data_IF_464811286508
#
_entry.id   IF_464811286508
#
_cell.length_a   1.000
_cell.length_b   1.000
_cell.length_c   1.000
_cell.angle_alpha   90.00
_cell.angle_beta   90.00
_cell.angle_gamma   90.00
#
_symmetry.space_group_name_H-M   'P 1'
#
loop_
_entity.id
_entity.type
_entity.pdbx_description
1 polymer ?
#
# COMPACT_ATOMS: atom_id res chain seq x y z
N UNK A 1 6.59 0.13 22.09
CA UNK A 1 6.40 1.00 22.85
C UNK A 1 5.66 0.37 23.84
N UNK A 2 5.72 1.09 25.43
CA UNK A 2 4.47 0.29 26.47
C UNK A 2 3.96 2.06 26.67
N UNK A 3 2.81 1.41 28.13
CA UNK A 3 2.37 2.19 28.72
C UNK A 3 2.01 1.77 30.12
N UNK A 4 2.02 3.24 31.00
CA UNK A 4 2.13 2.51 32.27
C UNK A 4 1.46 3.88 33.14
N UNK A 5 1.29 3.85 34.46
CA UNK A 5 0.82 4.91 35.02
C UNK A 5 1.70 6.16 34.78
N UNK A 6 2.88 5.86 34.06
CA UNK A 6 3.87 6.84 34.03
C UNK A 6 3.35 7.59 32.56
N UNK A 7 2.73 7.35 31.71
CA UNK A 7 2.00 7.54 30.59
C UNK A 7 2.84 6.75 29.45
N UNK A 8 2.79 7.01 28.49
CA UNK A 8 3.29 6.35 27.20
C UNK A 8 5.20 6.38 27.03
N UNK A 9 5.77 5.53 26.46
CA UNK A 9 6.96 5.64 26.68
C UNK A 9 7.77 4.78 25.31
N UNK A 10 8.14 5.39 24.20
CA UNK A 10 9.17 4.46 23.08
C UNK A 10 9.03 5.51 21.65
N UNK A 11 9.39 4.63 20.74
CA UNK A 11 9.20 5.07 19.18
C UNK A 11 8.86 4.28 18.44
N UNK A 12 7.22 4.98 17.67
CA UNK A 12 7.47 4.15 16.58
C UNK A 12 7.55 4.98 15.15
N UNK A 13 8.18 3.63 14.16
CA UNK A 13 8.99 5.08 13.18
C UNK A 13 7.71 4.36 11.23
N UNK A 14 8.15 5.49 10.56
CA UNK A 14 7.16 5.14 9.65
C UNK A 14 5.49 5.56 9.78
N UNK A 15 5.32 5.88 10.78
CA UNK A 15 4.09 6.39 11.21
C UNK A 15 3.42 7.53 9.99
N UNK A 16 2.48 6.89 9.09
CA UNK A 16 1.93 7.59 7.75
C UNK A 16 1.05 8.90 8.59
N UNK A 17 1.16 10.00 7.66
CA UNK A 17 0.72 11.40 8.24
C UNK A 17 1.25 11.70 9.59
N UNK A 18 1.79 11.12 10.45
CA UNK A 18 2.17 11.36 12.00
C UNK A 18 2.62 12.92 12.04
N UNK A 19 3.00 13.32 11.01
CA UNK A 19 3.27 15.12 11.33
C UNK A 19 2.29 15.88 11.43
N UNK A 20 1.06 15.27 10.36
CA UNK A 20 0.05 16.23 10.49
C UNK A 20 -1.36 15.80 11.64
N UNK A 21 -0.92 14.40 12.48
CA UNK A 21 -2.15 13.66 12.82
C UNK A 21 -2.22 14.55 14.08
N UNK A 22 -4.00 14.83 15.10
CA UNK A 22 -3.56 15.35 16.12
C UNK A 22 -4.53 14.65 16.68
N UNK A 23 -4.52 13.07 16.77
CA UNK A 23 -4.46 12.15 17.47
C UNK A 23 -3.57 10.85 16.91
N UNK A 24 -3.35 10.17 17.85
CA UNK A 24 -2.74 8.64 17.79
C UNK A 24 -3.17 7.95 18.49
N UNK A 25 -3.34 6.57 17.76
CA UNK A 25 -4.12 5.97 18.30
C UNK A 25 -2.83 4.57 18.27
N UNK A 26 -2.43 4.32 19.89
CA UNK A 26 -0.80 3.55 19.67
C UNK A 26 -0.85 2.60 19.86
N UNK A 27 -0.83 0.91 19.68
CA UNK A 27 -0.56 -0.30 19.68
C UNK A 27 0.64 -0.35 20.89
N UNK A 28 0.57 -0.63 22.10
CA UNK A 28 1.38 -0.80 23.21
C UNK A 28 1.47 -2.64 23.14
N UNK A 29 2.07 -2.47 24.25
CA UNK A 29 2.63 -4.49 25.02
C UNK A 29 1.04 -4.47 25.73
N UNK A 30 0.11 -3.78 26.14
CA UNK A 30 -0.73 -3.75 27.03
C UNK A 30 -2.06 -3.58 26.24
N UNK A 31 -2.17 -2.89 25.21
CA UNK A 31 -3.60 -2.64 24.61
C UNK A 31 -3.36 -1.31 23.80
N UNK A 32 -4.17 -1.09 23.68
CA UNK A 32 -4.58 0.37 22.39
C UNK A 32 -4.78 1.75 23.47
N UNK A 33 -3.88 2.52 23.45
CA UNK A 33 -3.51 4.13 23.57
C UNK A 33 -3.84 5.09 22.65
N UNK A 34 -5.35 5.54 22.94
CA UNK A 34 -5.34 6.95 22.21
C UNK A 34 -4.03 8.38 23.01
N UNK A 35 -3.74 8.73 22.26
CA UNK A 35 -2.56 9.72 22.64
C UNK A 35 -2.79 11.03 21.72
N UNK A 36 -3.04 12.39 22.22
CA UNK A 36 -3.13 13.71 21.79
C UNK A 36 -1.37 14.01 20.88
N UNK A 37 -1.49 14.21 19.89
CA UNK A 37 0.07 14.29 18.96
C UNK A 37 0.73 15.36 19.50
N UNK A 38 0.08 15.95 19.71
CA UNK A 38 0.47 18.11 20.93
C UNK A 38 0.95 17.96 22.21
N UNK A 39 0.36 16.66 22.83
CA UNK A 39 0.76 16.35 23.82
C UNK A 39 1.87 16.51 24.54
N UNK A 40 2.50 16.75 25.89
CA UNK A 40 3.97 16.65 26.28
C UNK A 40 4.70 15.75 26.16
N UNK A 41 5.89 15.27 26.05
CA UNK A 41 6.50 13.84 25.46
C UNK A 41 5.95 13.44 24.34
N UNK A 42 5.26 14.11 23.50
CA UNK A 42 5.26 13.34 22.05
C UNK A 42 6.04 14.93 21.02
N UNK A 43 7.17 13.87 20.67
CA UNK A 43 7.93 14.25 19.45
C UNK A 43 7.89 13.60 17.87
N UNK A 44 7.39 14.59 17.28
CA UNK A 44 7.55 13.74 15.28
C UNK A 44 8.66 14.88 14.82
N UNK A 45 9.17 13.91 14.41
CA UNK A 45 10.17 14.32 13.12
C UNK A 45 9.95 13.53 12.14
N UNK A 46 10.04 14.28 10.84
CA UNK A 46 9.55 14.30 9.73
C UNK A 46 10.28 12.98 9.19
N UNK A 47 10.47 12.05 8.53
CA UNK A 47 11.35 11.04 7.62
C UNK A 47 11.28 11.74 5.74
N UNK A 48 12.18 11.44 5.61
CA UNK A 48 12.31 11.28 4.27
C UNK A 48 11.82 10.15 3.52
N UNK A 49 10.93 9.55 2.58
CA UNK A 49 10.44 8.52 2.19
C UNK A 49 10.90 8.48 0.33
N UNK A 50 10.84 7.33 -0.02
CA UNK A 50 11.08 7.25 -1.43
C UNK A 50 9.59 7.90 -1.85
N UNK A 51 8.92 7.31 -1.81
CA UNK A 51 7.40 7.93 -2.61
C UNK A 51 7.04 9.36 -2.12
N UNK A 52 7.18 10.49 -2.93
CA UNK A 52 7.04 11.85 -2.57
C UNK A 52 5.44 12.15 -2.00
N UNK A 53 4.27 11.17 -2.70
CA UNK A 53 3.35 11.34 -2.46
C UNK A 53 2.76 11.07 -0.90
N UNK A 54 3.82 10.03 -0.12
CA UNK A 54 3.16 9.54 1.07
C UNK A 54 3.82 10.81 2.61
N UNK A 55 3.56 10.84 3.41
CA UNK A 55 3.87 11.86 4.31
C UNK A 55 4.21 10.39 5.42
N UNK A 56 5.58 10.69 6.49
CA UNK A 56 6.06 9.93 7.71
C UNK A 56 6.59 10.35 8.33
N UNK A 57 6.60 9.91 9.56
CA UNK A 57 7.11 10.58 10.59
C UNK A 57 7.51 9.56 11.54
N UNK A 58 8.32 9.46 12.26
CA UNK A 58 9.13 9.02 13.52
C UNK A 58 8.88 10.05 14.46
N UNK A 59 8.18 8.91 15.60
CA UNK A 59 6.99 9.36 16.72
C UNK A 59 7.35 8.84 17.89
N UNK A 60 8.27 9.50 18.75
CA UNK A 60 8.16 9.25 20.27
C UNK A 60 7.94 9.76 21.32
N UNK A 61 7.78 8.73 22.11
CA UNK A 61 6.72 8.90 23.27
C UNK A 61 7.86 9.02 24.02
N UNK A 62 7.77 9.90 25.21
CA UNK A 62 8.42 10.28 26.54
C UNK A 62 7.69 10.70 27.68
N UNK A 63 6.85 9.77 28.56
CA UNK A 63 5.61 9.75 29.01
C UNK A 63 4.94 10.75 29.30
N UNK A 64 4.03 10.78 27.58
CA UNK A 64 3.16 11.08 27.43
C UNK A 64 1.83 10.85 28.02
N UNK A 65 1.03 11.76 28.14
CA UNK A 65 -0.47 11.57 28.72
C UNK A 65 -1.30 10.70 27.35
N UNK A 66 -1.76 9.71 27.92
CA UNK A 66 -3.11 9.21 27.04
C UNK A 66 -3.64 7.75 27.63
N UNK A 67 -4.77 7.81 26.83
CA UNK A 67 -6.10 7.30 27.62
C UNK A 67 -6.49 5.69 27.07
N UNK A 68 -6.00 4.74 28.02
CA UNK A 68 -6.41 3.28 27.07
C UNK A 68 -7.77 3.21 26.89
N UNK A 69 -7.75 2.60 25.83
CA UNK A 69 -8.96 2.15 24.71
C UNK A 69 -9.36 0.81 24.78
N UNK A 70 -10.74 0.76 25.72
CA UNK A 70 -11.16 -0.62 25.60
C UNK A 70 -11.77 -1.57 24.52
N UNK A 71 -10.94 -2.63 24.48
CA UNK A 71 -11.76 -3.32 22.88
C UNK A 71 -11.70 -4.77 23.44
N UNK A 72 -12.87 -5.17 23.17
CA UNK A 72 -13.31 -6.69 23.92
C UNK A 72 -12.15 -8.09 23.33
N UNK A 73 -12.12 -7.97 22.11
CA UNK A 73 -11.00 -8.82 21.46
C UNK A 73 -9.91 -8.02 20.77
N UNK A 74 -8.67 -7.83 21.21
CA UNK A 74 -7.75 -6.99 20.68
C UNK A 74 -7.31 -7.91 19.12
N UNK A 75 -7.25 -9.04 19.18
CA UNK A 75 -6.84 -9.50 18.06
C UNK A 75 -7.63 -9.64 16.97
N UNK A 76 -8.90 -9.81 17.16
CA UNK A 76 -10.07 -9.91 16.41
C UNK A 76 -10.08 -8.30 15.70
N UNK A 77 -9.82 -7.36 16.05
CA UNK A 77 -9.98 -5.86 16.15
C UNK A 77 -8.70 -5.63 15.08
N UNK A 78 -7.72 -6.15 15.49
CA UNK A 78 -6.12 -5.68 14.75
C UNK A 78 -6.20 -6.15 13.19
N UNK A 79 -7.17 -7.92 13.29
CA UNK A 79 -7.08 -9.02 11.81
C UNK A 79 -8.40 -8.01 11.14
N UNK A 80 -9.09 -7.20 11.94
CA UNK A 80 -10.18 -6.57 10.86
C UNK A 80 -9.52 -5.60 10.09
N UNK A 81 -8.60 -4.56 11.09
CA UNK A 81 -8.29 -3.61 10.54
C UNK A 81 -6.77 -3.51 9.41
N UNK A 82 -6.56 -5.04 9.51
CA UNK A 82 -5.60 -5.41 9.22
C UNK A 82 -6.23 -5.69 7.35
N UNK A 83 -7.62 -6.09 7.21
CA UNK A 83 -8.29 -6.94 6.36
C UNK A 83 -8.40 -5.62 5.63
N UNK A 84 -9.20 -4.21 6.26
CA UNK A 84 -9.65 -3.24 5.76
C UNK A 84 -8.43 -2.09 5.26
N UNK A 85 -7.25 -2.35 5.88
CA UNK A 85 -6.55 -1.76 5.36
C UNK A 85 -5.72 -2.12 3.87
N UNK A 86 -5.64 -3.48 4.13
CA UNK A 86 -5.17 -4.52 3.07
C UNK A 86 -5.88 -3.86 1.65
N UNK A 87 -7.33 -4.13 1.68
CA UNK A 87 -8.31 -3.83 0.59
C UNK A 87 -8.41 -2.48 0.41
N UNK A 88 -8.41 -1.57 0.90
CA UNK A 88 -7.90 -0.04 0.71
C UNK A 88 -6.47 0.32 -0.27
N UNK A 89 -5.45 -0.37 0.28
CA UNK A 89 -3.84 -0.45 -0.55
C UNK A 89 -3.88 -1.48 -1.57
N UNK A 90 -4.56 -2.05 -1.58
CA UNK A 90 -5.04 -2.78 -2.92
C UNK A 90 -5.76 -2.22 -3.76
N UNK A 91 -6.93 -1.25 -3.38
CA UNK A 91 -7.75 -0.68 -4.43
C UNK A 91 -7.16 0.78 -4.53
N UNK A 92 -5.98 1.74 -4.02
CA UNK A 92 -4.73 2.29 -4.48
C UNK A 92 -3.65 2.15 -5.44
N UNK A 93 -3.42 0.71 -5.22
CA UNK A 93 -2.56 0.15 -6.37
C UNK A 93 -3.30 -0.34 -7.46
N UNK A 94 -4.29 -0.90 -7.54
CA UNK A 94 -5.21 -1.16 -9.00
C UNK A 94 -5.26 0.17 -9.65
N UNK A 95 -5.66 1.38 -8.76
CA UNK A 95 -5.76 2.77 -9.60
C UNK A 95 -4.92 3.05 -9.85
N UNK A 96 -3.12 2.70 -9.68
CA UNK A 96 -2.26 2.92 -10.19
C UNK A 96 -1.47 2.42 -11.14
N UNK A 97 -2.03 0.82 -11.40
CA UNK A 97 -1.89 -0.13 -12.48
C UNK A 97 -2.57 0.60 -13.62
N UNK A 98 -4.08 0.62 -13.64
CA UNK A 98 -4.95 1.30 -14.53
C UNK A 98 -3.95 2.58 -15.08
N UNK A 99 -3.76 3.50 -14.25
CA UNK A 99 -3.37 4.90 -15.24
C UNK A 99 -2.01 4.45 -15.61
N UNK A 100 -1.02 3.71 -15.24
CA UNK A 100 -0.18 3.20 -16.48
C UNK A 100 -0.05 2.44 -16.98
N UNK A 101 -1.14 1.43 -17.37
CA UNK A 101 -1.85 0.59 -18.62
C UNK A 101 -2.36 1.53 -19.59
N UNK A 102 -3.26 2.93 -19.22
CA UNK A 102 -3.61 3.78 -19.79
C UNK A 102 -2.20 4.99 -20.75
N UNK A 103 -1.61 5.03 -19.97
CA UNK A 103 -0.61 5.93 -20.11
C UNK A 103 0.14 5.33 -21.03
N UNK A 104 0.64 4.07 -20.98
CA UNK A 104 1.66 3.75 -21.79
C UNK A 104 0.94 3.35 -22.93
N UNK A 105 -0.72 2.53 -23.18
CA UNK A 105 -1.11 1.94 -24.07
C UNK A 105 -1.28 3.58 -25.19
N UNK A 106 -1.73 4.60 -24.77
CA UNK A 106 -1.69 5.90 -25.57
C UNK A 106 -0.27 5.90 -26.05
N UNK A 107 0.92 6.11 -25.33
CA UNK A 107 2.16 6.21 -25.85
C UNK A 107 2.39 5.79 -26.99
N UNK A 108 1.41 3.73 -27.06
CA UNK A 108 2.31 3.11 -27.76
C UNK A 108 1.65 3.24 -29.42
N UNK A 109 0.30 4.16 -29.14
CA UNK A 109 -0.43 4.48 -30.01
C UNK A 109 0.05 5.33 -31.01
N UNK A 110 0.39 6.67 -29.94
CA UNK A 110 1.26 7.96 -30.40
C UNK A 110 3.05 7.77 -31.03
N UNK A 111 3.69 6.64 -30.37
CA UNK A 111 5.00 6.86 -30.72
C UNK A 111 5.28 6.29 -32.16
N UNK A 112 6.37 6.57 -33.10
CA UNK A 112 6.42 5.96 -34.18
C UNK A 112 7.61 5.89 -34.23
N UNK A 113 8.06 4.28 -34.72
CA UNK A 113 9.70 4.11 -34.99
C UNK A 113 9.39 3.19 -36.53
N UNK A 114 10.64 3.32 -37.00
CA UNK A 114 10.52 2.32 -37.92
C UNK A 114 9.25 2.58 -39.45
N UNK A 115 8.85 3.48 -39.44
CA UNK A 115 7.64 3.86 -39.73
C UNK A 115 6.48 3.57 -39.63
N UNK A 116 6.01 2.82 -38.62
CA UNK A 116 5.05 2.81 -37.52
C UNK A 116 4.90 2.92 -36.44
N UNK A 117 3.66 2.81 -35.60
CA UNK A 117 3.28 3.14 -34.25
C UNK A 117 4.00 1.93 -33.41
N UNK A 118 4.76 2.18 -32.28
CA UNK A 118 5.16 1.26 -31.67
C UNK A 118 4.57 -0.09 -30.83
N UNK A 119 3.20 0.49 -30.69
CA UNK A 119 2.07 -0.13 -30.45
C UNK A 119 1.58 -1.38 -31.38
N UNK A 120 2.08 -1.13 -33.00
CA UNK A 120 1.57 -2.28 -33.86
C UNK A 120 3.24 -3.30 -33.72
N UNK A 121 3.89 -3.33 -32.87
CA UNK A 121 5.20 -4.79 -32.86
C UNK A 121 4.65 -5.55 -31.96
N UNK A 122 4.76 -6.59 -32.04
CA UNK A 122 4.57 -7.59 -30.78
C UNK A 122 4.82 -7.65 -29.39
N UNK A 123 6.45 -7.50 -29.63
CA UNK A 123 7.01 -6.84 -28.64
C UNK A 123 6.60 -5.83 -27.47
N UNK A 124 5.86 -5.04 -28.17
CA UNK A 124 5.16 -3.45 -27.13
C UNK A 124 3.47 -4.09 -26.99
N UNK A 125 2.98 -4.48 -28.22
CA UNK A 125 1.30 -4.80 -27.86
C UNK A 125 1.04 -6.19 -26.87
N UNK A 126 2.13 -7.32 -26.75
CA UNK A 126 1.82 -8.21 -25.83
C UNK A 126 1.89 -8.18 -24.47
N UNK A 127 2.73 -7.38 -24.23
CA UNK A 127 3.20 -6.66 -22.65
C UNK A 127 1.75 -6.36 -22.75
N UNK A 128 1.25 -5.33 -23.16
CA UNK A 128 0.48 -4.42 -22.74
C UNK A 128 -1.09 -5.39 -22.83
N UNK A 129 -1.29 -6.18 -23.72
CA UNK A 129 -2.47 -7.20 -23.52
C UNK A 129 -2.44 -8.09 -22.61
N UNK A 130 -1.21 -8.66 -22.09
CA UNK A 130 -1.08 -9.33 -20.35
C UNK A 130 -1.18 -8.22 -19.39
N UNK A 131 -0.84 -6.76 -19.30
CA UNK A 131 -1.46 -5.60 -18.25
C UNK A 131 -3.01 -5.42 -18.32
N UNK A 132 -3.67 -5.63 -19.50
CA UNK A 132 -5.02 -5.35 -19.45
C UNK A 132 -5.91 -6.99 -18.93
N UNK A 133 -5.38 -8.01 -19.55
CA UNK A 133 -5.54 -9.06 -18.34
C UNK A 133 -5.51 -9.07 -17.21
N UNK A 134 -4.35 -8.89 -16.67
CA UNK A 134 -3.88 -9.09 -15.18
C UNK A 134 -4.92 -7.72 -14.49
N UNK A 135 -5.11 -7.13 -15.57
CA UNK A 135 -5.70 -5.59 -14.45
C UNK A 135 -7.63 -6.22 -14.34
N UNK A 136 -8.10 -6.90 -15.09
CA UNK A 136 -9.30 -7.54 -15.35
C UNK A 136 -9.65 -8.57 -14.21
N UNK A 137 -8.29 -9.28 -13.81
CA UNK A 137 -8.35 -10.25 -12.87
C UNK A 137 -8.21 -9.86 -11.77
N UNK A 138 -7.68 -8.57 -11.51
CA UNK A 138 -7.03 -7.90 -10.39
C UNK A 138 -8.27 -7.21 -10.00
N UNK A 139 -9.64 -6.85 -10.61
CA UNK A 139 -10.52 -5.86 -10.51
C UNK A 139 -11.42 -7.20 -9.67
N UNK A 140 -11.72 -8.32 -10.65
CA UNK A 140 -12.49 -9.66 -9.89
C UNK A 140 -12.41 -9.78 -8.30
N UNK A 141 -11.09 -10.16 -7.74
CA UNK A 141 -10.42 -10.45 -6.91
C UNK A 141 -10.94 -8.80 -5.85
N UNK A 142 -10.37 -7.74 -6.40
CA UNK A 142 -10.73 -6.60 -5.45
C UNK A 142 -12.08 -6.22 -5.32
N UNK A 143 -12.97 -6.62 -5.90
CA UNK A 143 -14.49 -6.65 -5.71
C UNK A 143 -15.18 -7.31 -5.18
N UNK A 144 -14.76 -8.89 -5.32
CA UNK A 144 -14.99 -9.91 -4.44
C UNK A 144 -14.38 -9.99 -2.48
N UNK A 145 -13.17 -9.38 -2.62
CA UNK A 145 -13.21 -8.98 -1.12
C UNK A 145 -13.69 -7.57 -0.50
N UNK A 146 -13.81 -6.68 -1.36
CA UNK A 146 -14.84 -5.52 -1.21
C UNK A 146 -16.39 -6.13 -0.66
N UNK A 147 -17.14 -6.47 -1.71
CA UNK A 147 -18.23 -7.48 -1.39
C UNK A 147 -18.54 -8.03 -0.07
N UNK A 148 -17.56 -9.12 0.49
CA UNK A 148 -17.22 -9.93 1.57
C UNK A 148 -17.49 -8.97 2.29
N UNK A 149 -16.25 -7.57 2.53
CA UNK A 149 -16.39 -6.83 3.94
C UNK A 149 -17.48 -6.50 4.38
N UNK A 150 -18.35 -5.80 2.70
CA UNK A 150 -19.30 -5.06 2.84
C UNK A 150 -20.67 -6.03 3.64
N UNK A 151 -20.80 -7.20 3.31
CA UNK A 151 -20.93 -8.22 4.01
C UNK A 151 -21.18 -8.68 5.28
N UNK A 152 -20.04 -8.20 5.76
CA UNK A 152 -19.25 -8.94 6.83
C UNK A 152 -19.11 -9.95 6.86
N UNK A 153 -18.66 -11.05 5.97
CA UNK A 153 -18.44 -12.44 5.77
C UNK A 153 -17.35 -12.99 6.41
N UNK A 154 -17.17 -14.08 7.25
CA UNK A 154 -15.97 -14.62 7.62
C UNK A 154 -14.90 -14.39 6.88
N UNK A 155 -14.71 -15.37 5.24
CA UNK A 155 -14.05 -14.95 4.32
C UNK A 155 -13.33 -13.73 3.71
N UNK A 156 -13.84 -12.56 4.15
CA UNK A 156 -13.42 -11.16 4.22
C UNK A 156 -11.81 -11.03 4.30
N UNK A 157 -11.00 -11.76 5.75
CA UNK A 157 -10.03 -11.43 5.91
C UNK A 157 -8.96 -12.50 4.74
N UNK A 158 -9.50 -13.20 4.44
CA UNK A 158 -8.70 -14.43 3.61
C UNK A 158 -8.74 -13.35 2.12
N UNK A 159 -9.88 -13.01 1.79
CA UNK A 159 -9.67 -12.47 0.76
C UNK A 159 -9.64 -11.26 0.43
N UNK A 160 -9.53 -9.92 1.65
CA UNK A 160 -8.63 -8.72 1.84
C UNK A 160 -7.21 -9.00 1.57
N UNK A 161 -6.52 -10.05 2.49
CA UNK A 161 -5.22 -10.96 2.47
C UNK A 161 -4.96 -11.17 0.48
N UNK A 162 -5.39 -12.05 0.00
CA UNK A 162 -5.61 -12.28 -1.18
C UNK A 162 -5.04 -11.15 -2.39
N UNK A 163 -6.39 -10.09 -2.33
CA UNK A 163 -6.19 -8.83 -2.81
C UNK A 163 -5.05 -8.00 -2.26
N UNK A 164 -4.57 -8.02 -1.36
CA UNK A 164 -3.25 -7.59 -1.28
C UNK A 164 -2.17 -7.79 -1.89
N UNK A 165 -2.16 -9.17 -1.67
CA UNK A 165 -0.86 -10.11 -2.06
C UNK A 165 -0.51 -10.21 -3.84
N UNK A 166 -1.75 -10.44 -4.59
CA UNK A 166 -1.72 -9.97 -5.75
C UNK A 166 -1.55 -8.66 -6.19
N UNK A 167 -2.40 -8.00 -5.55
CA UNK A 167 -1.88 -6.07 -6.32
C UNK A 167 -0.77 -5.22 -6.03
N UNK A 168 -0.09 -5.93 -4.98
CA UNK A 168 1.05 -5.39 -4.47
C UNK A 168 2.10 -6.06 -5.63
N UNK A 169 2.27 -7.11 -6.14
CA UNK A 169 2.97 -7.76 -6.93
C UNK A 169 3.22 -7.13 -8.50
N UNK A 170 1.59 -6.82 -8.85
CA UNK A 170 0.94 -6.65 -10.33
C UNK A 170 1.35 -4.81 -10.51
N UNK A 171 1.48 -4.07 -9.30
CA UNK A 171 1.59 -2.54 -9.12
C UNK A 171 2.86 -2.20 -9.36
N UNK A 172 4.02 -3.31 -8.79
CA UNK A 172 5.13 -3.12 -9.32
C UNK A 172 5.84 -3.21 -10.27
N UNK A 173 5.17 -4.84 -10.99
CA UNK A 173 5.51 -5.37 -12.39
C UNK A 173 5.23 -4.21 -13.55
N UNK A 174 3.71 -3.43 -13.08
CA UNK A 174 3.09 -2.31 -13.98
C UNK A 174 4.11 -1.36 -14.44
N UNK A 175 4.75 -1.02 -13.23
CA UNK A 175 5.42 0.43 -13.37
C UNK A 175 6.86 0.58 -14.07
N UNK A 176 7.19 -1.08 -13.90
CA UNK A 176 8.30 -1.74 -14.42
C UNK A 176 8.35 -1.81 -15.88
N UNK A 177 7.07 -1.94 -16.14
CA UNK A 177 6.75 -2.36 -17.70
C UNK A 177 6.53 -0.66 -18.54
N UNK A 178 5.94 0.08 -17.73
CA UNK A 178 5.64 1.45 -18.29
C UNK A 178 6.81 2.13 -18.06
N UNK A 179 8.10 1.94 -17.44
CA UNK A 179 9.08 2.40 -17.63
C UNK A 179 10.05 1.64 -19.14
N UNK A 180 10.00 0.82 -19.69
CA UNK A 180 10.67 -0.38 -20.15
C UNK A 180 9.72 0.83 -21.51
N UNK A 181 8.44 0.10 -21.69
CA UNK A 181 7.55 0.35 -22.86
C UNK A 181 8.24 1.73 -23.32
N UNK A 182 8.55 2.84 -22.32
CA UNK A 182 8.69 4.18 -23.10
C UNK A 182 10.25 4.11 -23.23
N UNK A 183 10.40 3.01 -22.77
CA UNK A 183 12.52 3.24 -23.33
C UNK A 183 12.87 4.57 -22.56
N UNK A 184 14.01 4.96 -23.67
CA UNK A 184 15.35 5.67 -22.74
C UNK A 184 14.42 6.94 -21.93
N UNK A 185 13.19 7.90 -22.23
CA UNK A 185 12.63 8.72 -21.73
C UNK A 185 11.99 8.34 -20.37
N UNK A 186 11.51 7.00 -20.08
CA UNK A 186 11.00 6.27 -19.31
C UNK A 186 11.70 5.67 -17.80
N UNK A 187 12.79 6.28 -18.23
CA UNK A 187 13.99 5.82 -17.22
C UNK A 187 14.94 7.70 -16.51
N UNK A 188 14.05 8.69 -17.55
CA UNK A 188 14.72 10.02 -16.85
C UNK A 188 13.65 10.92 -15.62
N UNK A 189 14.02 11.67 -15.57
CA UNK A 189 13.10 12.61 -14.30
C UNK A 189 11.93 13.64 -14.85
N UNK A 190 11.92 13.77 -16.08
CA UNK A 190 11.04 14.29 -16.81
C UNK A 190 9.38 13.21 -16.98
N UNK A 191 9.90 12.05 -16.92
CA UNK A 191 8.70 11.29 -17.07
C UNK A 191 8.49 10.48 -15.85
N UNK A 192 6.73 10.32 -15.82
CA UNK A 192 6.31 9.75 -14.57
C UNK A 192 6.09 8.57 -14.17
N UNK A 193 7.14 7.39 -14.93
CA UNK A 193 7.24 6.02 -14.90
C UNK A 193 7.32 5.77 -13.47
N UNK A 194 8.76 6.73 -12.79
CA UNK A 194 9.55 6.67 -11.21
C UNK A 194 8.69 6.87 -10.74
N UNK A 195 7.66 7.56 -10.36
CA UNK A 195 6.32 7.98 -9.59
C UNK A 195 5.54 6.40 -9.17
N UNK A 196 5.30 6.10 -9.80
CA UNK A 196 4.40 4.78 -10.02
C UNK A 196 5.15 3.34 -9.39
N UNK A 197 6.22 3.48 -9.45
CA UNK A 197 7.75 2.35 -9.22
C UNK A 197 7.78 2.38 -8.00
N UNK A 198 8.06 3.85 -7.21
CA UNK A 198 8.67 4.55 -5.68
C UNK A 198 6.89 3.88 -5.05
N UNK A 199 5.70 4.63 -5.32
CA UNK A 199 4.55 4.59 -5.24
C UNK A 199 4.31 2.98 -5.04
N UNK A 200 4.62 2.00 -5.64
CA UNK A 200 4.18 0.84 -6.03
C UNK A 200 5.34 0.51 -4.56
N UNK A 201 6.89 1.00 -4.70
CA UNK A 201 7.47 -0.03 -4.05
C UNK A 201 7.29 0.03 -2.49
N UNK A 202 6.49 1.70 -2.04
CA UNK A 202 6.51 2.32 -0.66
C UNK A 202 5.33 1.21 -0.23
N UNK A 203 3.70 1.41 -0.87
CA UNK A 203 2.94 0.72 -0.70
C UNK A 203 2.96 -0.65 -0.09
N UNK A 204 4.10 -1.82 -1.31
CA UNK A 204 4.97 -2.96 -0.81
C UNK A 204 4.75 -3.31 0.82
N UNK A 205 5.79 -2.25 1.36
CA UNK A 205 6.12 -2.11 2.73
C UNK A 205 4.87 -1.24 4.30
N UNK A 206 3.87 -0.98 3.55
CA UNK A 206 3.25 -0.16 4.09
C UNK A 206 2.42 -1.36 5.72
N UNK A 207 2.35 -2.79 5.33
CA UNK A 207 1.36 -3.65 5.97
C UNK A 207 2.29 -4.58 5.95
N UNK A 208 3.49 -4.73 5.79
CA UNK A 208 4.62 -5.73 6.15
C UNK A 208 5.30 -6.08 4.90
N UNK A 209 6.21 -6.97 4.43
CA UNK A 209 7.00 -7.35 3.16
C UNK A 209 6.48 -8.17 2.64
N UNK A 210 6.44 -7.86 1.15
CA UNK A 210 5.86 -8.89 -0.33
C UNK A 210 5.87 -10.55 0.67
N UNK A 211 6.94 -11.24 1.11
CA UNK A 211 7.50 -12.24 1.61
C UNK A 211 6.59 -12.90 2.89
N UNK A 212 6.32 -11.63 3.51
CA UNK A 212 5.38 -12.07 5.15
C UNK A 212 3.83 -12.13 4.75
N UNK A 213 3.45 -11.45 3.54
CA UNK A 213 1.89 -11.02 3.79
C UNK A 213 2.02 -12.86 2.58
N UNK A 214 2.50 -12.98 1.83
CA UNK A 214 2.74 -14.44 1.12
C UNK A 214 2.82 -15.06 1.95
N UNK A 215 3.36 -15.41 2.82
CA UNK A 215 3.43 -16.66 3.86
C UNK A 215 2.72 -16.68 4.55
N UNK A 216 1.82 -15.19 4.98
CA UNK A 216 0.43 -15.10 5.65
C UNK A 216 -0.77 -15.57 4.96
N UNK A 217 -0.40 -15.95 3.68
CA UNK A 217 -2.21 -16.27 2.81
C UNK A 217 -1.64 -17.41 2.78
N UNK A 218 -0.52 -18.06 2.47
CA UNK A 218 -0.11 -19.52 2.25
C UNK A 218 -0.52 -20.32 4.01
N UNK A 219 -0.69 -19.89 4.90
CA UNK A 219 -0.60 -20.24 6.08
C UNK A 219 -2.36 -20.16 6.22
N UNK A 220 -2.82 -19.11 5.67
CA UNK A 220 -4.58 -19.13 5.85
C UNK A 220 -5.17 -19.72 4.94
N UNK A 221 -4.22 -20.42 3.54
CA UNK A 221 -4.79 -21.73 2.92
C UNK A 221 -4.58 -22.96 3.57
N UNK A 222 -4.01 -23.19 4.45
CA UNK A 222 -3.44 -24.25 4.81
C UNK A 222 -2.44 -25.04 4.03
N UNK A 223 -1.30 -24.46 3.74
CA UNK A 223 -0.21 -25.01 2.51
C UNK A 223 1.67 -24.32 3.02
#
# INVERSE_FOLDING_TARGET
VSASDAGVAGTKTFVRDGQFADLLLVLTADGLVLVDANAEGVTRTPLGVLDASVFAARVEFNGAAGRAVAVADLDAFLTEVDAIASVLLAAGQYGAYQRELEITTQYAKDRFQFGRSIGSFQGVKFPLADMAMEAELAYGILRNATSLGDAGSPDFVLEALTAQVKLQAMSYAGGAWMARLHGGIGFTWEHDSHLFIKQAKTSQLLLGTPGNRTERLATALGI
#
